data_IF_601379948058
#
_entry.id   IF_601379948058
#
_cell.length_a   1.000
_cell.length_b   1.000
_cell.length_c   1.000
_cell.angle_alpha   90.00
_cell.angle_beta   90.00
_cell.angle_gamma   90.00
#
_symmetry.space_group_name_H-M   'P 1'
#
loop_
_entity.id
_entity.type
_entity.pdbx_description
1 polymer ?
#
# COMPACT_ATOMS: atom_id res chain seq x y z
N UNK A 1 17.41 -17.20 15.68
CA UNK A 1 18.07 -17.45 14.32
C UNK A 1 17.68 -19.00 13.60
N UNK A 2 17.55 -19.44 12.29
CA UNK A 2 16.87 -20.34 12.13
C UNK A 2 18.51 -21.66 12.04
N UNK A 3 18.18 -22.28 13.13
CA UNK A 3 19.14 -23.37 13.34
C UNK A 3 19.50 -24.24 12.54
N UNK A 4 18.46 -24.69 11.85
CA UNK A 4 18.77 -25.58 10.98
C UNK A 4 19.09 -25.65 9.49
N UNK A 5 20.34 -25.49 9.29
CA UNK A 5 20.97 -25.69 7.88
C UNK A 5 21.98 -26.84 8.36
N UNK A 6 21.62 -27.67 9.23
CA UNK A 6 22.46 -28.90 9.60
C UNK A 6 22.01 -29.93 8.49
N UNK A 7 23.33 -30.08 7.55
CA UNK A 7 23.17 -31.67 6.72
C UNK A 7 23.54 -32.68 7.62
N UNK A 8 22.39 -33.08 8.44
CA UNK A 8 22.68 -34.55 8.95
C UNK A 8 22.46 -35.67 8.07
N UNK A 9 23.02 -36.61 7.80
CA UNK A 9 23.48 -37.69 7.02
C UNK A 9 22.69 -39.13 7.40
N UNK A 10 21.61 -38.38 8.29
CA UNK A 10 20.46 -39.52 9.10
C UNK A 10 19.49 -39.70 7.82
N UNK A 11 19.20 -40.83 7.38
CA UNK A 11 17.92 -40.65 6.56
C UNK A 11 16.83 -40.68 7.63
N UNK A 12 15.87 -39.38 7.72
CA UNK A 12 14.52 -39.18 8.44
C UNK A 12 13.38 -40.26 8.16
N UNK A 13 12.72 -40.38 8.79
CA UNK A 13 11.32 -40.55 7.94
C UNK A 13 10.74 -39.63 6.99
N UNK A 14 9.57 -40.01 5.88
CA UNK A 14 9.13 -38.58 5.01
C UNK A 14 8.18 -37.78 6.31
N UNK A 15 7.61 -38.64 6.75
CA UNK A 15 6.52 -38.09 8.12
C UNK A 15 7.24 -37.16 9.50
N UNK A 16 8.58 -37.81 9.72
CA UNK A 16 9.34 -36.92 10.59
C UNK A 16 9.92 -35.64 9.96
N UNK A 17 10.03 -35.19 8.50
CA UNK A 17 10.84 -34.33 8.30
C UNK A 17 9.72 -33.30 7.78
N UNK A 18 8.90 -34.29 7.35
CA UNK A 18 6.98 -32.97 7.34
C UNK A 18 6.55 -32.13 8.43
N UNK A 19 6.61 -33.15 9.80
CA UNK A 19 6.12 -32.63 10.88
C UNK A 19 7.17 -31.31 11.27
N UNK A 20 8.66 -31.57 11.44
CA UNK A 20 9.77 -30.60 11.65
C UNK A 20 9.51 -29.27 10.54
N UNK A 21 9.47 -29.50 9.30
CA UNK A 21 9.11 -28.74 8.21
C UNK A 21 7.93 -27.46 8.92
N UNK A 22 6.67 -28.16 9.19
CA UNK A 22 5.55 -27.73 9.95
C UNK A 22 5.43 -26.66 10.79
N UNK A 23 6.50 -27.30 12.27
CA UNK A 23 6.84 -26.78 13.20
C UNK A 23 7.34 -25.78 12.77
N UNK A 24 8.94 -25.29 11.89
CA UNK A 24 9.66 -24.43 11.41
C UNK A 24 9.46 -23.03 11.29
N UNK A 25 8.10 -23.54 10.00
CA UNK A 25 7.26 -22.75 9.40
C UNK A 25 6.19 -22.19 10.48
N UNK A 26 5.51 -22.33 11.29
CA UNK A 26 4.68 -21.80 12.34
C UNK A 26 5.76 -21.47 13.12
N UNK A 27 6.64 -21.84 13.54
CA UNK A 27 7.56 -20.70 14.51
C UNK A 27 8.03 -19.83 13.79
N UNK A 28 8.54 -19.63 12.51
CA UNK A 28 8.86 -18.70 11.47
C UNK A 28 8.13 -17.48 11.05
N UNK A 29 6.88 -18.17 11.14
CA UNK A 29 5.65 -16.92 10.75
C UNK A 29 4.92 -16.38 11.94
N UNK A 30 4.68 -17.07 13.45
CA UNK A 30 4.59 -16.50 14.58
C UNK A 30 5.60 -15.21 14.72
N UNK A 31 7.20 -15.63 14.69
CA UNK A 31 8.36 -14.65 14.72
C UNK A 31 7.98 -12.94 13.85
N UNK A 32 7.97 -13.53 12.62
CA UNK A 32 7.45 -12.66 11.29
C UNK A 32 6.25 -11.48 11.76
N UNK A 33 5.16 -12.39 12.49
CA UNK A 33 4.08 -11.14 12.35
C UNK A 33 4.34 -10.13 14.17
N UNK A 34 4.80 -11.23 14.92
CA UNK A 34 5.68 -10.21 16.33
C UNK A 34 6.21 -8.97 15.45
N UNK A 35 7.21 -9.14 14.89
CA UNK A 35 7.97 -8.36 14.18
C UNK A 35 7.00 -7.25 13.40
N UNK A 36 6.55 -8.11 12.49
CA UNK A 36 5.36 -6.80 11.47
C UNK A 36 4.74 -5.98 12.33
N UNK A 37 4.09 -6.53 13.39
CA UNK A 37 3.05 -5.48 13.96
C UNK A 37 4.39 -4.83 15.29
N UNK A 38 5.06 -4.65 15.64
CA UNK A 38 5.94 -4.01 16.22
C UNK A 38 6.84 -3.16 15.35
N UNK A 39 7.55 -3.39 13.95
CA UNK A 39 8.05 -2.80 13.56
C UNK A 39 6.57 -1.74 12.88
N UNK A 40 5.33 -1.82 12.41
CA UNK A 40 4.42 -1.43 12.02
C UNK A 40 3.87 -0.06 12.89
N UNK A 41 4.22 -0.39 14.48
CA UNK A 41 3.60 0.16 15.39
C UNK A 41 4.83 1.83 15.28
N UNK A 42 6.18 1.32 15.31
CA UNK A 42 7.45 2.24 15.31
C UNK A 42 7.28 2.96 14.02
N UNK A 43 6.94 2.53 12.97
CA UNK A 43 6.52 2.97 11.73
C UNK A 43 5.78 4.03 11.91
N UNK A 44 4.64 3.89 12.47
CA UNK A 44 3.74 4.78 12.70
C UNK A 44 3.87 6.16 13.54
N UNK A 45 4.81 5.13 14.63
CA UNK A 45 4.55 6.72 15.49
C UNK A 45 5.99 7.45 15.05
N UNK A 46 6.77 7.05 14.44
CA UNK A 46 8.23 7.64 13.26
C UNK A 46 7.53 8.87 12.57
N UNK A 47 6.55 8.29 11.85
CA UNK A 47 5.44 9.18 10.95
C UNK A 47 4.91 10.17 11.39
N UNK A 48 3.90 10.02 11.84
CA UNK A 48 3.21 10.71 13.22
C UNK A 48 4.06 11.81 14.03
N UNK A 49 4.79 11.77 14.14
CA UNK A 49 5.84 12.61 14.84
C UNK A 49 6.43 14.17 14.13
N UNK A 50 6.47 13.42 12.72
CA UNK A 50 6.37 14.69 12.43
C UNK A 50 5.49 15.15 11.22
N UNK A 51 4.37 15.12 12.04
CA UNK A 51 2.92 15.88 11.77
C UNK A 51 3.42 17.38 11.93
N UNK A 52 3.21 18.33 10.80
CA UNK A 52 3.28 19.49 10.24
C UNK A 52 1.81 20.01 9.76
N UNK A 53 1.76 21.42 10.69
CA UNK A 53 0.67 21.59 10.07
C UNK A 53 -0.25 22.09 10.92
N UNK A 54 -1.04 23.17 10.83
CA UNK A 54 -2.49 23.49 11.95
C UNK A 54 -3.81 22.92 10.89
N UNK A 55 -4.32 22.59 11.84
CA UNK A 55 -5.74 21.86 11.12
C UNK A 55 -6.17 23.44 9.96
N UNK A 56 -6.55 22.72 8.98
CA UNK A 56 -7.41 23.75 8.18
C UNK A 56 -8.55 24.17 8.79
N UNK A 57 -9.16 25.39 8.70
CA UNK A 57 -10.98 25.76 8.99
C UNK A 57 -11.83 25.91 7.76
N UNK A 58 -12.76 25.92 7.52
CA UNK A 58 -13.46 26.61 6.42
C UNK A 58 -13.17 28.16 6.35
N UNK A 59 -12.95 28.20 5.18
CA UNK A 59 -12.91 29.72 4.81
C UNK A 59 -11.04 29.69 4.38
N UNK A 60 -10.00 28.89 5.20
CA UNK A 60 -8.68 29.21 4.83
C UNK A 60 -8.19 29.09 3.50
N UNK A 61 -7.30 29.91 2.66
CA UNK A 61 -6.73 30.11 1.87
C UNK A 61 -5.87 28.73 1.78
N UNK A 62 -5.54 27.86 0.87
CA UNK A 62 -4.53 26.57 0.58
C UNK A 62 -4.17 26.55 -0.67
N UNK A 63 -2.97 26.14 -1.13
CA UNK A 63 -2.14 25.56 -2.74
C UNK A 63 -2.61 24.27 -2.67
N UNK A 64 -2.47 23.94 -3.45
CA UNK A 64 -2.57 22.36 -4.26
C UNK A 64 -0.94 21.90 -4.13
N UNK A 65 -0.35 20.65 -3.85
CA UNK A 65 0.94 20.39 -4.64
C UNK A 65 0.59 19.90 -6.10
N UNK A 66 1.68 20.31 -6.65
CA UNK A 66 1.95 19.64 -7.59
C UNK A 66 2.37 18.29 -7.75
N UNK A 67 1.67 17.45 -7.22
CA UNK A 67 1.51 15.68 -7.47
C UNK A 67 0.74 15.24 -8.83
N UNK A 68 0.27 15.29 -9.97
CA UNK A 68 -0.20 15.14 -11.02
C UNK A 68 0.50 15.19 -11.91
N UNK A 69 1.30 16.23 -12.10
CA UNK A 69 2.76 16.13 -13.32
C UNK A 69 3.49 15.31 -13.90
N UNK A 70 3.17 14.63 -14.55
CA UNK A 70 4.20 13.29 -14.92
C UNK A 70 5.08 13.95 -15.76
N UNK A 71 6.38 14.12 -15.52
CA UNK A 71 7.72 14.77 -15.91
C UNK A 71 8.91 15.21 -14.70
N UNK A 72 10.18 14.68 -15.31
CA UNK A 72 11.31 14.89 -14.43
C UNK A 72 11.87 16.76 -14.81
N UNK A 73 11.10 17.28 -14.03
CA UNK A 73 11.76 18.93 -13.40
C UNK A 73 12.28 19.46 -12.66
N UNK A 74 13.18 19.50 -12.81
CA UNK A 74 14.30 19.41 -11.50
C UNK A 74 13.89 20.91 -10.64
N UNK A 75 13.26 21.99 -11.94
CA UNK A 75 12.91 23.29 -11.14
C UNK A 75 11.28 23.75 -11.33
N UNK A 76 10.96 22.66 -10.97
CA UNK A 76 9.28 22.80 -11.46
C UNK A 76 8.75 23.04 -9.80
N UNK A 77 8.04 24.35 -9.83
CA UNK A 77 7.53 24.63 -8.77
C UNK A 77 6.33 23.20 -8.09
N UNK A 78 6.79 22.98 -6.61
CA UNK A 78 5.67 22.15 -5.66
C UNK A 78 4.12 22.17 -5.65
N UNK A 79 3.86 23.55 -5.64
CA UNK A 79 2.91 23.94 -5.00
C UNK A 79 1.98 24.65 -6.98
N UNK A 80 0.72 24.26 -6.84
CA UNK A 80 0.32 25.02 -7.68
C UNK A 80 -0.10 26.96 -7.42
N UNK A 81 0.41 27.37 -8.24
CA UNK A 81 0.06 29.33 -8.21
C UNK A 81 -1.22 29.33 -7.86
N UNK A 82 -2.04 28.70 -8.13
CA UNK A 82 -4.01 28.72 -8.22
C UNK A 82 -4.17 28.87 -6.59
N UNK A 83 -4.88 29.87 -5.81
CA UNK A 83 -5.12 29.76 -4.41
C UNK A 83 -6.69 28.85 -4.74
N UNK A 84 -6.90 28.26 -3.47
CA UNK A 84 -8.22 27.91 -3.17
C UNK A 84 -8.49 28.01 -1.83
N UNK A 85 -9.86 27.90 -1.84
CA UNK A 85 -10.77 27.84 -0.48
C UNK A 85 -11.50 27.01 -0.40
N UNK A 86 -10.89 26.37 1.52
CA UNK A 86 -11.73 25.56 2.16
C UNK A 86 -12.99 25.50 1.96
N UNK A 87 -13.83 24.74 1.53
CA UNK A 87 -15.41 24.72 1.42
C UNK A 87 -15.44 23.93 2.61
N UNK A 88 -15.03 22.70 2.80
CA UNK A 88 -15.66 21.43 3.63
C UNK A 88 -14.31 20.68 4.82
N UNK A 89 -14.62 20.38 5.38
CA UNK A 89 -13.63 19.34 5.85
C UNK A 89 -14.12 18.26 6.88
N UNK A 90 -14.30 16.95 6.04
CA UNK A 90 -14.27 15.49 6.96
C UNK A 90 -13.26 15.38 8.00
N UNK A 91 -14.46 15.50 9.10
CA UNK A 91 -13.43 15.65 10.58
C UNK A 91 -13.26 13.70 10.73
N UNK A 92 -12.20 13.57 10.93
CA UNK A 92 -11.58 11.75 11.06
C UNK A 92 -10.40 11.59 9.95
N UNK A 93 -11.17 12.01 8.98
CA UNK A 93 -10.39 11.60 7.72
C UNK A 93 -9.38 12.40 6.57
N UNK A 94 -8.62 14.06 7.90
CA UNK A 94 -7.76 14.61 6.96
C UNK A 94 -7.79 14.57 5.60
N UNK A 95 -9.32 14.74 5.19
CA UNK A 95 -9.36 15.13 4.01
C UNK A 95 -10.49 16.71 3.97
N UNK A 96 -10.28 17.15 2.67
CA UNK A 96 -10.38 18.17 2.58
C UNK A 96 -11.42 18.25 1.31
N UNK A 97 -12.15 19.56 1.13
CA UNK A 97 -13.03 19.77 0.02
C UNK A 97 -12.61 21.24 -0.47
N UNK A 98 -11.57 21.54 -0.92
CA UNK A 98 -11.13 23.14 -1.39
C UNK A 98 -11.70 23.44 -2.61
N UNK A 99 -11.62 24.64 -3.21
CA UNK A 99 -12.70 25.63 -4.20
C UNK A 99 -11.99 26.36 -4.91
N UNK A 100 -11.11 26.14 -6.32
CA UNK A 100 -10.87 27.52 -6.88
C UNK A 100 -11.38 28.56 -6.80
N UNK A 101 -11.19 29.73 -6.34
CA UNK A 101 -11.66 31.44 -5.87
C UNK A 101 -12.69 31.85 -7.43
N UNK A 102 -11.31 31.63 -8.46
CA UNK A 102 -11.56 31.90 -9.86
C UNK A 102 -12.67 30.96 -10.75
N UNK A 103 -12.14 30.05 -10.93
CA UNK A 103 -12.48 29.15 -11.93
C UNK A 103 -13.92 28.07 -10.83
N UNK A 104 -13.97 28.36 -9.99
CA UNK A 104 -15.26 27.38 -9.11
C UNK A 104 -14.87 25.74 -9.20
N UNK A 105 -14.27 25.48 -9.56
CA UNK A 105 -13.87 24.16 -9.68
C UNK A 105 -13.42 23.64 -8.37
N UNK A 106 -13.73 22.66 -7.71
CA UNK A 106 -13.98 21.74 -6.34
C UNK A 106 -12.80 20.77 -6.62
N UNK A 107 -12.47 20.19 -5.45
CA UNK A 107 -11.24 19.19 -5.43
C UNK A 107 -11.74 18.86 -3.79
N UNK A 108 -11.58 17.05 -4.04
CA UNK A 108 -11.26 16.36 -3.00
C UNK A 108 -10.39 15.99 -2.38
N UNK A 109 -9.23 16.70 -1.39
CA UNK A 109 -7.77 16.61 -1.24
C UNK A 109 -7.40 16.00 0.50
N UNK A 110 -6.41 15.36 0.67
CA UNK A 110 -5.94 15.17 1.89
C UNK A 110 -4.74 16.08 2.37
N UNK A 111 -4.48 16.28 3.83
CA UNK A 111 -4.17 17.70 4.15
C UNK A 111 -2.70 17.96 4.14
N UNK A 112 -2.15 16.87 3.35
CA UNK A 112 -0.64 16.65 2.86
C UNK A 112 -0.36 17.51 2.01
N UNK A 113 -1.15 17.42 1.46
CA UNK A 113 -1.53 18.26 -0.34
C UNK A 113 -1.25 19.03 -0.16
N UNK A 114 -1.95 19.80 0.68
CA UNK A 114 -2.29 21.61 0.73
C UNK A 114 -1.85 22.01 1.81
N UNK A 115 -1.31 23.46 1.66
CA UNK A 115 -0.42 24.37 1.97
C UNK A 115 -1.56 25.58 2.57
N UNK A 116 -1.17 25.81 4.00
CA UNK A 116 -1.91 27.35 4.43
C UNK A 116 -1.04 28.29 3.94
N UNK A 117 -2.27 29.47 3.27
CA UNK A 117 -1.49 30.67 2.53
C UNK A 117 -2.21 31.87 3.12
N UNK A 118 -2.52 31.77 4.51
CA UNK A 118 -3.50 33.09 4.95
C UNK A 118 -2.72 34.41 4.94
N UNK A 119 -1.17 34.54 4.65
CA UNK A 119 -0.61 35.84 4.32
C UNK A 119 -0.44 36.16 2.92
N UNK A 120 -1.16 35.85 1.70
CA UNK A 120 -1.24 35.59 0.47
C UNK A 120 -2.22 37.38 0.44
N UNK A 121 -2.47 38.03 0.65
CA UNK A 121 -3.28 39.54 -0.10
C UNK A 121 -3.83 39.33 -1.52
N UNK A 122 -4.52 39.46 -1.72
CA UNK A 122 -4.92 38.65 -3.28
C UNK A 122 -4.66 40.46 -3.83
N UNK A 123 -4.18 41.01 -4.45
CA UNK A 123 -4.23 41.83 -5.04
C UNK A 123 -5.13 41.87 -6.42
N UNK A 124 -6.29 41.99 -6.25
CA UNK A 124 -7.44 41.93 -7.82
C UNK A 124 -6.41 42.63 -8.79
N UNK A 125 -6.18 41.84 -9.34
CA UNK A 125 -4.84 42.08 -11.00
C UNK A 125 -5.01 40.31 -11.83
N UNK A 126 -6.24 40.32 -12.30
CA UNK A 126 -6.38 39.55 -13.38
C UNK A 126 -6.52 40.40 -14.86
N UNK A 127 -5.78 40.42 -15.93
CA UNK A 127 -6.02 41.16 -17.21
C UNK A 127 -4.84 39.75 -17.80
N UNK A 128 -5.46 38.61 -18.45
CA UNK A 128 -4.95 38.32 -19.72
C UNK A 128 -4.07 37.50 -19.67
N UNK A 129 -3.29 36.54 -19.77
CA UNK A 129 -3.48 35.66 -21.04
C UNK A 129 -3.99 34.11 -21.64
N UNK A 130 -5.14 34.09 -22.15
CA UNK A 130 -5.61 33.03 -22.88
C UNK A 130 -4.46 32.09 -23.74
N UNK A 131 -4.37 30.65 -23.73
CA UNK A 131 -4.53 29.93 -24.53
C UNK A 131 -4.86 28.40 -24.10
N UNK A 132 -5.42 28.40 -25.49
CA UNK A 132 -6.52 26.93 -25.51
C UNK A 132 -5.63 25.62 -25.57
N UNK A 133 -6.02 24.94 -24.95
CA UNK A 133 -5.98 23.39 -25.96
C UNK A 133 -6.78 22.32 -25.57
N UNK A 134 -7.80 21.65 -26.03
CA UNK A 134 -8.67 20.22 -25.98
C UNK A 134 -8.17 19.23 -25.27
N UNK A 135 -10.30 18.43 -25.32
CA UNK A 135 -10.13 17.74 -24.71
C UNK A 135 -10.06 16.61 -25.87
N UNK A 136 -9.67 15.65 -25.06
CA UNK A 136 -10.42 13.97 -25.76
C UNK A 136 -9.93 13.09 -24.41
N UNK A 137 -11.17 12.58 -24.85
CA UNK A 137 -12.05 11.50 -24.11
C UNK A 137 -11.48 9.72 -24.81
N UNK A 138 -11.15 8.87 -23.70
CA UNK A 138 -11.46 7.96 -24.14
C UNK A 138 -10.42 6.83 -22.60
N UNK A 139 -11.47 5.78 -22.04
CA UNK A 139 -10.92 4.97 -21.34
C UNK A 139 -10.01 3.84 -21.44
N UNK A 140 -9.30 3.44 -20.11
CA UNK A 140 -9.00 2.38 -20.17
C UNK A 140 -8.01 1.73 -18.48
N UNK A 141 -9.34 1.31 -17.61
CA UNK A 141 -8.76 0.35 -16.76
C UNK A 141 -7.51 0.07 -16.15
N UNK A 142 -7.82 -0.28 -14.60
CA UNK A 142 -7.64 -0.90 -13.81
C UNK A 142 -6.43 -0.29 -12.73
N UNK A 143 -6.59 -0.04 -11.56
CA UNK A 143 -6.04 0.46 -10.22
C UNK A 143 -6.55 0.46 -9.26
N UNK A 144 -6.24 -1.19 -8.79
CA UNK A 144 -6.94 -1.57 -7.62
C UNK A 144 -7.06 -0.47 -6.19
N UNK A 145 -7.70 -0.24 -6.11
CA UNK A 145 -8.31 0.14 -4.33
C UNK A 145 -7.99 -0.68 -3.54
N UNK A 146 -6.71 -0.14 -3.43
CA UNK A 146 -6.29 -1.41 -1.89
C UNK A 146 -7.07 -0.81 -0.43
N UNK A 147 -8.33 -1.18 -0.82
CA UNK A 147 -9.06 -0.80 0.81
C UNK A 147 -7.96 -1.53 2.07
N UNK A 148 -7.70 -0.28 3.06
CA UNK A 148 -7.15 -0.46 3.78
C UNK A 148 -8.50 -1.09 4.87
N UNK A 149 -8.92 -2.28 4.68
CA UNK A 149 -9.20 -3.72 5.60
C UNK A 149 -8.57 -3.46 7.16
N UNK A 150 -9.10 -3.41 8.24
CA UNK A 150 -8.47 -3.71 9.51
C UNK A 150 -8.55 -5.25 8.80
N UNK A 151 -7.49 -5.68 8.45
CA UNK A 151 -7.22 -7.46 7.83
C UNK A 151 -6.31 -7.65 9.63
N UNK A 152 -7.13 -7.51 11.15
CA UNK A 152 -7.41 -8.29 11.59
C UNK A 152 -8.26 -9.41 11.21
N UNK A 153 -7.65 -10.49 10.09
CA UNK A 153 -8.40 -11.51 10.48
C UNK A 153 -8.34 -13.05 10.00
N UNK A 154 -7.31 -13.05 8.76
CA UNK A 154 -7.01 -14.32 7.97
C UNK A 154 -5.33 -14.53 7.55
N UNK A 155 -4.57 -14.61 8.20
CA UNK A 155 -3.54 -15.05 8.28
C UNK A 155 -3.30 -16.12 7.15
N UNK A 156 -3.47 -16.11 5.90
CA UNK A 156 -3.78 -17.31 4.99
C UNK A 156 -2.90 -18.31 5.29
N UNK A 157 -1.55 -18.27 5.07
CA UNK A 157 -0.31 -18.72 5.73
C UNK A 157 -0.17 -19.62 7.44
N UNK A 158 -0.59 -19.18 8.34
CA UNK A 158 -1.46 -20.13 9.22
C UNK A 158 -2.55 -20.95 9.49
N UNK A 159 -3.71 -20.47 8.71
CA UNK A 159 -4.71 -20.83 7.60
C UNK A 159 -4.07 -22.25 7.05
N UNK A 160 -3.30 -22.09 6.19
CA UNK A 160 -2.83 -23.34 5.36
C UNK A 160 -2.18 -23.55 6.14
N UNK A 161 -1.21 -23.55 7.16
CA UNK A 161 -0.52 -24.50 8.28
C UNK A 161 -1.60 -25.18 9.30
N UNK A 162 -2.62 -24.73 9.54
CA UNK A 162 -3.46 -25.57 10.65
C UNK A 162 -4.24 -26.33 9.61
N UNK A 163 -4.73 -26.00 8.39
CA UNK A 163 -5.84 -26.45 7.67
C UNK A 163 -5.17 -27.92 6.94
N UNK A 164 -3.82 -27.77 6.81
CA UNK A 164 -3.04 -28.85 6.24
C UNK A 164 -2.88 -30.54 6.73
N UNK A 165 -3.69 -31.04 5.33
CA UNK A 165 -4.02 -32.70 6.13
C UNK A 165 -2.81 -33.40 6.56
N UNK A 166 -3.00 -34.12 7.90
CA UNK A 166 -2.05 -34.89 8.30
C UNK A 166 -1.64 -35.55 7.62
N UNK A 167 -0.66 -36.22 7.17
CA UNK A 167 -0.75 -37.39 5.90
C UNK A 167 -0.47 -38.44 6.60
N UNK A 168 -0.77 -39.15 8.10
CA UNK A 168 -0.95 -40.10 9.06
C UNK A 168 -2.29 -40.65 8.56
N UNK A 169 -2.93 -39.96 7.69
CA UNK A 169 -3.97 -40.58 7.41
C UNK A 169 -3.99 -41.20 5.76
N UNK A 170 -2.91 -40.98 4.66
CA UNK A 170 -2.93 -41.15 3.71
C UNK A 170 -2.21 -42.56 4.19
N UNK A 171 -2.93 -43.53 3.61
CA UNK A 171 -2.57 -45.39 3.62
C UNK A 171 -2.23 -44.96 2.19
N UNK A 172 -0.52 -45.34 2.74
CA UNK A 172 0.53 -46.10 0.79
C UNK A 172 -0.29 -47.03 0.36
N UNK A 173 -1.29 -46.95 -0.47
CA UNK A 173 -1.64 -48.06 -1.83
C UNK A 173 -0.39 -48.04 -2.15
N UNK A 174 0.33 -48.84 -2.20
CA UNK A 174 1.11 -49.50 -2.97
C UNK A 174 0.63 -50.20 -4.19
N UNK A 175 0.54 -49.31 -5.73
CA UNK A 175 -0.13 -49.84 -6.61
C UNK A 175 1.70 -50.28 -7.15
N UNK A 176 1.42 -51.61 -7.42
CA UNK A 176 2.93 -52.31 -8.32
C UNK A 176 2.64 -51.88 -9.96
N UNK A 177 3.84 -51.94 -10.75
CA UNK A 177 4.30 -51.85 -11.88
C UNK A 177 3.85 -50.60 -12.90
N UNK A 178 5.00 -49.89 -13.37
CA UNK A 178 5.46 -50.11 -14.74
C UNK A 178 5.00 -48.73 -15.19
N UNK A 179 6.55 -48.21 -15.11
CA UNK A 179 7.24 -46.80 -16.21
C UNK A 179 7.93 -47.39 -16.84
N UNK A 180 7.90 -48.19 -18.04
CA UNK A 180 9.17 -48.09 -18.59
C UNK A 180 9.56 -47.10 -19.50
N UNK A 181 10.93 -46.52 -19.41
CA UNK A 181 11.24 -45.42 -20.23
C UNK A 181 11.62 -45.87 -21.53
N UNK A 182 11.36 -45.76 -22.60
CA UNK A 182 11.70 -45.97 -23.71
C UNK A 182 12.54 -44.65 -24.08
N UNK A 183 13.67 -44.12 -24.53
CA UNK A 183 15.07 -43.27 -25.04
C UNK A 183 14.40 -43.60 -25.94
N UNK A 184 14.83 -42.10 -26.73
CA UNK A 184 14.59 -41.97 -27.98
C UNK A 184 15.93 -42.60 -29.38
N UNK A 185 15.47 -43.25 -30.13
CA UNK A 185 16.49 -43.52 -31.28
C UNK A 185 16.44 -42.50 -31.87
N UNK A 186 18.04 -41.83 -32.24
CA UNK A 186 18.44 -41.21 -33.40
C UNK A 186 19.30 -40.73 -33.20
#
# INVERSE_FOLDING_TARGET
>A
MFQHVVQDDKVISHNEFVSRLKQDLSEASEIARKHSVDEQARHARLYNRKVKGSPLAMGDRVLLANRGEKGKRKHADRWDSTPYDVVSVRSGINVYRIKDAITGRERVVHRNLLLQVDFLTVDETSASLADSDNLDVTCGSGRDSVEMNDVDGYNQTMDWLMHSPDIASVGVVHSPDSFRWCGPLT
#
